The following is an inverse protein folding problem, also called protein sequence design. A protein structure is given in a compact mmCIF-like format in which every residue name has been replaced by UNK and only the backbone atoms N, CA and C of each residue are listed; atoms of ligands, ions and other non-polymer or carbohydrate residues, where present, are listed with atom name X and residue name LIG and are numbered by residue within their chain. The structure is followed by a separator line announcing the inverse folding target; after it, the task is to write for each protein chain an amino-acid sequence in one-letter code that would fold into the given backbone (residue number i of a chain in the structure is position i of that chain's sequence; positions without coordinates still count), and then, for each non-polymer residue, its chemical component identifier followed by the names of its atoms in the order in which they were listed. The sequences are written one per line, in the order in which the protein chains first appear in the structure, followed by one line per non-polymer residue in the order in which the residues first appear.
data_IF_808274466807
#
_entry.id   IF_808274466807
#
_cell.length_a   1.000
_cell.length_b   1.000
_cell.length_c   1.000
_cell.angle_alpha   90.00
_cell.angle_beta   90.00
_cell.angle_gamma   90.00
#
_symmetry.space_group_name_H-M   'P 1'
#
loop_
_entity.id
_entity.type
_entity.pdbx_description
1 polymer ?
2 polymer ?
3 non-polymer ?
4 water ?
#
# COMPACT_ATOMS: atom_id res chain seq x y z
N UNK A 3 20.32 17.54 -11.34
CA UNK A 3 18.97 17.39 -11.92
C UNK A 3 18.05 16.43 -11.16
N UNK A 4 18.61 15.30 -10.69
CA UNK A 4 18.01 14.49 -9.66
C UNK A 4 17.60 15.38 -8.44
N UNK A 5 18.52 16.24 -8.00
CA UNK A 5 18.25 17.20 -6.91
C UNK A 5 17.11 18.17 -7.27
N UNK A 6 17.08 18.62 -8.52
CA UNK A 6 16.01 19.46 -9.02
C UNK A 6 14.63 18.75 -9.02
N UNK A 7 14.59 17.49 -9.47
CA UNK A 7 13.35 16.73 -9.46
C UNK A 7 12.83 16.55 -8.03
N UNK A 8 13.75 16.32 -7.12
CA UNK A 8 13.34 16.07 -5.74
C UNK A 8 12.71 17.38 -5.17
N UNK A 9 13.38 18.50 -5.45
CA UNK A 9 12.83 19.81 -5.09
C UNK A 9 11.44 20.07 -5.65
N UNK A 10 11.28 19.84 -6.97
CA UNK A 10 9.97 19.94 -7.59
C UNK A 10 8.93 19.04 -6.95
N UNK A 11 9.34 17.83 -6.57
CA UNK A 11 8.43 16.91 -5.92
C UNK A 11 7.98 17.43 -4.54
N UNK A 12 8.96 18.02 -3.84
CA UNK A 12 8.62 18.65 -2.55
C UNK A 12 7.71 19.88 -2.70
N UNK A 13 7.95 20.71 -3.72
CA UNK A 13 7.03 21.82 -3.96
C UNK A 13 5.64 21.30 -4.26
N UNK A 14 5.52 20.29 -5.14
CA UNK A 14 4.19 19.72 -5.48
C UNK A 14 3.53 19.18 -4.21
N UNK A 15 4.34 18.55 -3.35
CA UNK A 15 3.78 17.97 -2.11
C UNK A 15 3.22 19.11 -1.21
N UNK A 16 3.97 20.17 -1.04
CA UNK A 16 3.46 21.31 -0.28
C UNK A 16 2.21 21.90 -0.92
N UNK A 17 2.18 22.01 -2.28
CA UNK A 17 1.00 22.56 -2.96
C UNK A 17 -0.19 21.56 -2.99
N UNK A 18 -0.01 20.34 -2.49
CA UNK A 18 -0.98 19.24 -2.55
C UNK A 18 -1.39 18.92 -4.01
N UNK A 19 -0.42 18.99 -4.93
CA UNK A 19 -0.65 18.68 -6.35
C UNK A 19 0.01 17.31 -6.57
N UNK A 20 -0.64 16.26 -6.09
CA UNK A 20 0.10 14.97 -6.03
C UNK A 20 0.42 14.36 -7.39
N UNK A 21 -0.35 14.73 -8.44
CA UNK A 21 -0.03 14.23 -9.81
C UNK A 21 1.34 14.65 -10.26
N UNK A 22 1.66 15.90 -10.00
CA UNK A 22 2.96 16.43 -10.36
C UNK A 22 4.03 15.85 -9.54
N UNK A 23 3.72 15.60 -8.27
CA UNK A 23 4.68 14.93 -7.36
C UNK A 23 5.04 13.54 -7.87
N UNK A 24 4.00 12.82 -8.36
CA UNK A 24 4.22 11.51 -8.99
C UNK A 24 5.14 11.68 -10.24
N UNK A 25 4.84 12.67 -11.09
CA UNK A 25 5.56 12.89 -12.37
C UNK A 25 7.04 13.01 -12.01
N UNK A 26 7.34 13.93 -11.08
CA UNK A 26 8.77 14.22 -10.67
C UNK A 26 9.48 12.99 -10.10
N UNK A 27 8.82 12.27 -9.18
CA UNK A 27 9.46 11.12 -8.54
C UNK A 27 9.59 9.93 -9.51
N UNK A 28 8.68 9.84 -10.48
CA UNK A 28 8.77 8.76 -11.50
C UNK A 28 10.00 9.02 -12.37
N UNK A 29 10.32 10.29 -12.68
CA UNK A 29 11.55 10.61 -13.39
C UNK A 29 12.81 10.23 -12.59
N UNK A 30 12.76 10.36 -11.26
CA UNK A 30 13.90 9.98 -10.43
C UNK A 30 14.04 8.45 -10.47
N UNK A 31 12.93 7.75 -10.37
CA UNK A 31 12.95 6.30 -10.43
C UNK A 31 13.51 5.86 -11.79
N UNK A 32 13.22 6.67 -12.80
CA UNK A 32 13.54 6.41 -14.21
C UNK A 32 15.04 6.39 -14.44
N UNK A 33 15.79 6.91 -13.46
CA UNK A 33 17.25 6.96 -13.53
C UNK A 33 18.01 5.66 -13.26
N UNK A 34 17.33 4.65 -12.71
CA UNK A 34 17.91 3.30 -12.53
C UNK A 34 19.13 3.32 -11.54
N UNK A 35 19.03 4.15 -10.52
CA UNK A 35 20.02 4.17 -9.44
C UNK A 35 19.30 3.92 -8.10
N UNK A 36 20.02 3.53 -7.07
CA UNK A 36 19.39 3.36 -5.74
C UNK A 36 18.84 4.72 -5.26
N UNK A 37 17.55 4.78 -4.91
CA UNK A 37 16.99 6.01 -4.37
C UNK A 37 17.45 6.18 -2.92
N UNK A 38 17.52 7.42 -2.44
CA UNK A 38 17.73 7.66 -1.01
C UNK A 38 16.47 7.32 -0.25
N UNK A 39 16.55 7.23 1.07
CA UNK A 39 15.40 7.07 1.93
C UNK A 39 14.44 8.17 1.64
N UNK A 40 14.95 9.40 1.48
CA UNK A 40 14.09 10.54 1.21
C UNK A 40 13.30 10.38 -0.10
N UNK A 41 14.04 10.03 -1.14
CA UNK A 41 13.39 9.79 -2.45
C UNK A 41 12.38 8.65 -2.42
N UNK A 42 12.71 7.49 -1.80
CA UNK A 42 11.72 6.38 -1.65
C UNK A 42 10.45 6.85 -0.99
N UNK A 43 10.62 7.59 0.09
CA UNK A 43 9.50 8.12 0.82
C UNK A 43 8.67 9.08 -0.01
N UNK A 44 9.32 9.98 -0.77
CA UNK A 44 8.57 10.98 -1.58
C UNK A 44 7.76 10.19 -2.66
N UNK A 45 8.39 9.19 -3.26
CA UNK A 45 7.72 8.45 -4.35
C UNK A 45 6.53 7.73 -3.73
N UNK A 46 6.75 7.10 -2.60
CA UNK A 46 5.63 6.31 -1.99
C UNK A 46 4.44 7.23 -1.61
N UNK A 47 4.77 8.37 -0.99
CA UNK A 47 3.73 9.37 -0.58
C UNK A 47 3.00 9.85 -1.81
N UNK A 48 3.74 10.19 -2.89
CA UNK A 48 3.07 10.69 -4.08
C UNK A 48 2.02 9.65 -4.60
N UNK A 49 2.41 8.40 -4.79
CA UNK A 49 1.44 7.45 -5.33
C UNK A 49 0.38 7.14 -4.28
N UNK A 50 0.71 7.06 -2.97
CA UNK A 50 -0.36 6.76 -2.04
C UNK A 50 -1.46 7.86 -1.99
N UNK A 51 -1.07 9.13 -2.17
CA UNK A 51 -2.07 10.19 -2.34
C UNK A 51 -2.89 10.04 -3.59
N UNK A 52 -2.24 9.77 -4.72
CA UNK A 52 -2.92 9.70 -6.02
C UNK A 52 -3.89 8.54 -6.01
N UNK A 53 -3.38 7.40 -5.58
CA UNK A 53 -4.28 6.23 -5.52
C UNK A 53 -5.34 6.38 -4.37
N UNK A 54 -4.95 6.99 -3.26
CA UNK A 54 -5.82 7.12 -2.08
C UNK A 54 -7.05 7.95 -2.41
N UNK A 55 -6.87 9.01 -3.22
CA UNK A 55 -8.05 9.82 -3.63
C UNK A 55 -9.08 8.94 -4.36
N UNK A 56 -8.60 8.06 -5.24
CA UNK A 56 -9.56 7.22 -5.97
C UNK A 56 -10.12 6.09 -5.10
N UNK A 57 -9.29 5.52 -4.20
CA UNK A 57 -9.82 4.49 -3.28
C UNK A 57 -10.92 5.10 -2.41
N UNK A 58 -10.69 6.32 -1.96
CA UNK A 58 -11.74 6.99 -1.14
C UNK A 58 -13.01 7.23 -1.95
N UNK A 59 -12.84 7.70 -3.21
CA UNK A 59 -14.02 7.93 -4.08
C UNK A 59 -14.77 6.61 -4.30
N UNK A 60 -13.99 5.56 -4.62
CA UNK A 60 -14.53 4.24 -4.93
C UNK A 60 -15.36 3.74 -3.72
N UNK A 61 -14.84 3.89 -2.51
CA UNK A 61 -15.60 3.43 -1.33
C UNK A 61 -16.89 4.21 -1.15
N UNK A 62 -16.84 5.51 -1.42
CA UNK A 62 -18.05 6.32 -1.32
C UNK A 62 -19.09 5.85 -2.35
N UNK A 63 -18.65 5.74 -3.58
CA UNK A 63 -19.61 5.43 -4.66
C UNK A 63 -20.18 4.01 -4.39
N UNK A 64 -19.32 3.08 -3.97
CA UNK A 64 -19.73 1.73 -3.67
C UNK A 64 -20.79 1.76 -2.57
N UNK A 65 -20.62 2.61 -1.56
CA UNK A 65 -21.62 2.60 -0.48
C UNK A 65 -22.91 3.21 -0.95
N UNK A 66 -22.81 4.20 -1.83
CA UNK A 66 -24.03 4.75 -2.41
C UNK A 66 -24.78 3.67 -3.25
N UNK A 67 -24.00 2.91 -4.00
CA UNK A 67 -24.54 1.82 -4.77
C UNK A 67 -25.30 0.86 -3.85
N UNK A 68 -24.68 0.47 -2.73
CA UNK A 68 -25.28 -0.53 -1.85
C UNK A 68 -26.60 -0.01 -1.22
N UNK A 69 -26.64 1.28 -0.90
CA UNK A 69 -27.85 1.90 -0.39
C UNK A 69 -28.93 1.75 -1.42
N UNK A 70 -28.55 2.06 -2.66
CA UNK A 70 -29.61 2.09 -3.67
C UNK A 70 -30.08 0.69 -4.08
N UNK A 71 -29.22 -0.32 -3.96
CA UNK A 71 -29.65 -1.74 -4.15
C UNK A 71 -30.82 -2.09 -3.22
N UNK A 72 -30.81 -1.50 -2.03
CA UNK A 72 -31.93 -1.64 -1.05
C UNK A 72 -33.19 -0.83 -1.29
N UNK A 73 -33.12 0.14 -2.18
CA UNK A 73 -34.23 1.01 -2.50
C UNK A 73 -34.72 0.57 -3.88
N UNK A 74 -33.87 -0.18 -4.56
CA UNK A 74 -34.14 -0.62 -5.93
C UNK A 74 -34.48 0.51 -6.90
N UNK A 75 -33.66 1.56 -6.97
CA UNK A 75 -33.90 2.59 -7.98
C UNK A 75 -32.96 2.32 -9.13
N UNK A 76 -33.52 1.89 -10.27
CA UNK A 76 -32.69 1.30 -11.34
C UNK A 76 -32.01 2.32 -12.27
N UNK A 77 -32.74 3.38 -12.61
CA UNK A 77 -32.15 4.50 -13.32
C UNK A 77 -30.96 5.01 -12.50
N UNK A 78 -31.16 5.26 -11.21
CA UNK A 78 -30.00 5.63 -10.37
C UNK A 78 -28.91 4.60 -10.41
N UNK A 79 -29.26 3.31 -10.29
CA UNK A 79 -28.16 2.30 -10.22
C UNK A 79 -27.30 2.24 -11.49
N UNK A 80 -27.91 2.44 -12.67
CA UNK A 80 -27.14 2.52 -13.92
C UNK A 80 -26.08 3.64 -13.93
N UNK A 81 -26.48 4.81 -13.46
CA UNK A 81 -25.53 5.94 -13.31
C UNK A 81 -24.49 5.71 -12.24
N UNK A 82 -24.88 5.09 -11.12
CA UNK A 82 -23.89 4.81 -10.07
C UNK A 82 -22.83 3.79 -10.53
N UNK A 83 -23.29 2.74 -11.22
CA UNK A 83 -22.39 1.69 -11.72
C UNK A 83 -21.46 2.22 -12.79
N UNK A 84 -21.96 3.08 -13.67
CA UNK A 84 -21.08 3.63 -14.69
C UNK A 84 -20.01 4.51 -14.04
N UNK A 85 -20.40 5.29 -13.06
CA UNK A 85 -19.46 6.15 -12.31
C UNK A 85 -18.40 5.31 -11.58
N UNK A 86 -18.85 4.25 -10.94
CA UNK A 86 -17.90 3.37 -10.22
C UNK A 86 -16.86 2.79 -11.22
N UNK A 87 -17.36 2.42 -12.39
CA UNK A 87 -16.52 1.75 -13.41
C UNK A 87 -15.47 2.74 -13.88
N UNK A 88 -15.84 4.00 -14.04
CA UNK A 88 -14.90 5.01 -14.40
C UNK A 88 -13.78 5.17 -13.36
N UNK A 89 -14.15 5.19 -12.07
CA UNK A 89 -13.15 5.25 -11.03
C UNK A 89 -12.27 3.99 -10.99
N UNK A 90 -12.90 2.81 -11.18
CA UNK A 90 -12.09 1.57 -11.30
C UNK A 90 -11.06 1.63 -12.46
N UNK A 91 -11.47 2.22 -13.59
CA UNK A 91 -10.48 2.38 -14.71
C UNK A 91 -9.30 3.22 -14.23
N UNK A 92 -9.55 4.34 -13.58
CA UNK A 92 -8.42 5.16 -13.05
C UNK A 92 -7.57 4.37 -12.02
N UNK A 93 -8.21 3.65 -11.09
CA UNK A 93 -7.48 2.84 -10.13
C UNK A 93 -6.56 1.86 -10.85
N UNK A 94 -7.10 1.23 -11.88
CA UNK A 94 -6.30 0.21 -12.58
C UNK A 94 -5.11 0.90 -13.25
N UNK A 95 -5.39 2.00 -13.94
CA UNK A 95 -4.29 2.76 -14.59
C UNK A 95 -3.20 3.20 -13.59
N UNK A 96 -3.61 3.76 -12.45
CA UNK A 96 -2.57 4.21 -11.48
C UNK A 96 -1.74 3.01 -10.94
N UNK A 97 -2.43 1.92 -10.56
CA UNK A 97 -1.71 0.72 -10.05
C UNK A 97 -0.73 0.19 -11.11
N UNK A 98 -1.22 0.10 -12.36
CA UNK A 98 -0.39 -0.36 -13.47
C UNK A 98 0.84 0.54 -13.71
N UNK A 99 0.68 1.82 -13.49
CA UNK A 99 1.77 2.77 -13.69
C UNK A 99 2.88 2.53 -12.65
N UNK A 100 2.55 2.53 -11.38
CA UNK A 100 3.61 2.26 -10.36
C UNK A 100 4.14 0.81 -10.40
N UNK A 101 3.28 -0.17 -10.73
CA UNK A 101 3.75 -1.56 -10.90
C UNK A 101 4.78 -1.63 -12.01
N UNK A 102 4.56 -0.88 -13.10
CA UNK A 102 5.56 -0.81 -14.18
C UNK A 102 6.85 -0.19 -13.70
N UNK A 103 6.74 0.91 -12.94
CA UNK A 103 7.93 1.61 -12.42
C UNK A 103 8.71 0.68 -11.52
N UNK A 104 8.00 -0.10 -10.71
CA UNK A 104 8.65 -1.05 -9.79
C UNK A 104 9.39 -2.15 -10.53
N UNK A 105 8.70 -2.71 -11.51
CA UNK A 105 9.27 -3.87 -12.26
C UNK A 105 10.36 -3.47 -13.18
N UNK A 106 10.25 -2.32 -13.82
CA UNK A 106 11.28 -1.87 -14.78
C UNK A 106 12.47 -1.15 -14.17
N UNK A 107 12.30 -0.47 -13.03
CA UNK A 107 13.27 0.53 -12.61
C UNK A 107 13.69 0.27 -11.14
N UNK A 108 12.71 0.34 -10.24
CA UNK A 108 13.04 0.33 -8.82
C UNK A 108 13.59 -1.00 -8.36
N UNK A 109 12.86 -2.08 -8.64
CA UNK A 109 13.33 -3.40 -8.14
C UNK A 109 14.66 -3.83 -8.73
N UNK A 110 14.81 -3.74 -10.08
CA UNK A 110 16.12 -4.13 -10.64
C UNK A 110 17.34 -3.36 -10.08
N UNK A 111 17.15 -2.12 -9.64
CA UNK A 111 18.29 -1.30 -9.23
C UNK A 111 18.45 -1.26 -7.72
N UNK A 112 17.53 -1.91 -7.01
CA UNK A 112 17.54 -1.90 -5.54
C UNK A 112 18.69 -2.79 -5.06
N UNK A 113 19.53 -2.29 -4.18
CA UNK A 113 20.68 -3.12 -3.80
C UNK A 113 20.93 -3.08 -2.29
N UNK A 114 19.91 -2.75 -1.54
CA UNK A 114 19.98 -2.88 -0.08
C UNK A 114 18.81 -3.71 0.37
N UNK A 115 18.95 -4.41 1.50
CA UNK A 115 17.82 -5.07 2.14
C UNK A 115 16.61 -4.16 2.36
N UNK A 116 16.82 -2.96 2.92
CA UNK A 116 15.70 -2.04 3.19
C UNK A 116 15.01 -1.71 1.87
N UNK A 117 15.76 -1.40 0.82
CA UNK A 117 15.02 -0.92 -0.40
C UNK A 117 14.27 -2.09 -1.06
N UNK A 118 14.91 -3.27 -1.11
CA UNK A 118 14.25 -4.46 -1.66
C UNK A 118 12.95 -4.74 -0.91
N UNK A 119 12.99 -4.69 0.43
CA UNK A 119 11.75 -4.94 1.18
C UNK A 119 10.73 -3.85 0.85
N UNK A 120 11.18 -2.61 0.81
CA UNK A 120 10.26 -1.47 0.52
C UNK A 120 9.55 -1.67 -0.83
N UNK A 121 10.31 -2.00 -1.84
CA UNK A 121 9.68 -2.11 -3.15
C UNK A 121 8.83 -3.36 -3.35
N UNK A 122 9.26 -4.50 -2.84
CA UNK A 122 8.35 -5.68 -2.92
C UNK A 122 7.07 -5.44 -2.11
N UNK A 123 7.18 -4.76 -0.98
CA UNK A 123 6.02 -4.47 -0.20
C UNK A 123 5.13 -3.50 -1.07
N UNK A 124 5.73 -2.47 -1.72
CA UNK A 124 4.90 -1.59 -2.59
C UNK A 124 4.18 -2.41 -3.66
N UNK A 125 4.89 -3.37 -4.23
CA UNK A 125 4.29 -4.27 -5.25
C UNK A 125 3.07 -5.01 -4.69
N UNK A 126 3.26 -5.54 -3.49
CA UNK A 126 2.21 -6.21 -2.68
C UNK A 126 0.99 -5.26 -2.53
N UNK A 127 1.29 -4.01 -2.16
CA UNK A 127 0.23 -2.97 -1.90
C UNK A 127 -0.57 -2.67 -3.15
N UNK A 128 0.13 -2.45 -4.28
CA UNK A 128 -0.61 -2.02 -5.48
C UNK A 128 -1.43 -3.19 -6.09
N UNK A 129 -0.95 -4.43 -5.95
CA UNK A 129 -1.80 -5.56 -6.42
C UNK A 129 -2.96 -5.75 -5.45
N UNK A 130 -2.70 -5.52 -4.16
CA UNK A 130 -3.79 -5.58 -3.21
C UNK A 130 -4.84 -4.49 -3.53
N UNK A 131 -4.41 -3.28 -3.91
CA UNK A 131 -5.40 -2.28 -4.33
C UNK A 131 -6.18 -2.69 -5.57
N UNK A 132 -5.48 -3.31 -6.55
CA UNK A 132 -6.26 -3.91 -7.69
C UNK A 132 -7.29 -4.93 -7.16
N UNK A 133 -6.88 -5.77 -6.21
CA UNK A 133 -7.80 -6.79 -5.67
C UNK A 133 -9.02 -6.23 -4.96
N UNK A 134 -8.90 -5.03 -4.37
CA UNK A 134 -10.05 -4.38 -3.67
C UNK A 134 -11.29 -4.28 -4.49
N UNK A 135 -11.14 -3.97 -5.76
CA UNK A 135 -12.35 -3.79 -6.56
C UNK A 135 -12.55 -4.86 -7.64
N UNK A 136 -11.55 -5.73 -7.77
CA UNK A 136 -11.58 -6.73 -8.88
C UNK A 136 -12.61 -7.79 -8.59
N UNK A 137 -13.11 -8.43 -9.65
CA UNK A 137 -13.92 -9.63 -9.42
C UNK A 137 -13.40 -10.77 -10.27
N UNK A 138 -13.87 -11.97 -9.98
CA UNK A 138 -13.66 -13.12 -10.89
C UNK A 138 -12.18 -13.36 -11.05
N UNK A 139 -11.72 -13.55 -12.29
CA UNK A 139 -10.29 -13.89 -12.49
C UNK A 139 -9.32 -12.77 -12.22
N UNK A 140 -9.76 -11.54 -12.45
CA UNK A 140 -8.94 -10.38 -12.16
C UNK A 140 -8.66 -10.38 -10.67
N UNK A 141 -9.65 -10.72 -9.84
CA UNK A 141 -9.41 -10.69 -8.39
C UNK A 141 -8.43 -11.80 -8.01
N UNK A 142 -8.62 -13.00 -8.59
CA UNK A 142 -7.73 -14.10 -8.24
C UNK A 142 -6.28 -13.73 -8.62
N UNK A 143 -6.10 -13.19 -9.84
CA UNK A 143 -4.73 -12.85 -10.29
C UNK A 143 -4.07 -11.73 -9.47
N UNK A 144 -4.83 -10.68 -9.15
CA UNK A 144 -4.32 -9.63 -8.26
C UNK A 144 -3.93 -10.20 -6.90
N UNK A 145 -4.81 -11.04 -6.34
CA UNK A 145 -4.53 -11.65 -5.03
C UNK A 145 -3.28 -12.50 -5.07
N UNK A 146 -3.13 -13.34 -6.11
CA UNK A 146 -1.91 -14.19 -6.28
C UNK A 146 -0.66 -13.29 -6.44
N UNK A 147 -0.73 -12.23 -7.28
CA UNK A 147 0.42 -11.35 -7.46
C UNK A 147 0.79 -10.61 -6.15
N UNK A 148 -0.24 -10.20 -5.40
CA UNK A 148 -0.01 -9.47 -4.13
C UNK A 148 0.73 -10.43 -3.14
N UNK A 149 0.21 -11.65 -3.04
CA UNK A 149 0.77 -12.66 -2.14
C UNK A 149 2.27 -12.91 -2.48
N UNK A 150 2.57 -13.11 -3.78
CA UNK A 150 3.94 -13.39 -4.23
C UNK A 150 4.88 -12.25 -3.80
N UNK A 151 4.41 -11.00 -3.95
CA UNK A 151 5.26 -9.88 -3.66
C UNK A 151 5.47 -9.75 -2.15
N UNK A 152 4.38 -9.88 -1.40
CA UNK A 152 4.47 -9.77 0.05
C UNK A 152 5.36 -10.90 0.62
N UNK A 153 5.24 -12.11 0.06
CA UNK A 153 6.13 -13.19 0.49
C UNK A 153 7.63 -12.85 0.20
N UNK A 154 7.88 -12.30 -0.99
CA UNK A 154 9.25 -11.88 -1.37
C UNK A 154 9.80 -10.84 -0.40
N UNK A 155 8.95 -9.85 -0.06
CA UNK A 155 9.35 -8.78 0.87
C UNK A 155 9.61 -9.40 2.24
N UNK A 156 8.78 -10.39 2.59
CA UNK A 156 8.91 -11.02 3.94
C UNK A 156 10.18 -11.83 4.05
N UNK A 157 10.59 -12.49 2.95
CA UNK A 157 11.78 -13.34 3.00
C UNK A 157 12.96 -12.46 3.29
N UNK A 158 13.02 -11.35 2.58
CA UNK A 158 14.12 -10.38 2.76
C UNK A 158 14.05 -9.72 4.14
N UNK A 159 12.85 -9.31 4.56
CA UNK A 159 12.66 -8.61 5.87
C UNK A 159 13.09 -9.52 7.02
N UNK A 160 12.72 -10.79 6.93
CA UNK A 160 13.08 -11.74 8.00
C UNK A 160 14.55 -11.97 8.12
N UNK A 161 15.28 -11.94 7.01
CA UNK A 161 16.70 -12.16 7.14
C UNK A 161 17.54 -10.89 7.28
N UNK A 162 17.01 -9.73 6.85
CA UNK A 162 17.83 -8.50 6.71
C UNK A 162 17.50 -7.36 7.68
N UNK A 163 16.26 -7.32 8.18
CA UNK A 163 15.82 -6.20 9.02
C UNK A 163 15.46 -6.64 10.41
N UNK A 164 15.84 -5.84 11.42
CA UNK A 164 15.33 -6.25 12.77
C UNK A 164 13.76 -6.20 12.88
N UNK A 165 13.18 -6.94 13.83
CA UNK A 165 11.70 -7.03 13.90
C UNK A 165 11.05 -5.70 14.30
N UNK A 166 11.85 -4.76 14.84
CA UNK A 166 11.32 -3.38 15.06
C UNK A 166 11.45 -2.42 13.89
N UNK A 167 12.11 -2.83 12.80
CA UNK A 167 12.31 -1.93 11.68
C UNK A 167 10.93 -1.47 11.11
N UNK A 168 10.74 -0.16 10.90
CA UNK A 168 9.43 0.30 10.47
C UNK A 168 9.03 -0.30 9.13
N UNK A 169 9.99 -0.64 8.24
CA UNK A 169 9.52 -1.13 6.95
C UNK A 169 9.07 -2.60 7.18
N UNK A 170 9.80 -3.28 8.03
CA UNK A 170 9.38 -4.67 8.35
C UNK A 170 8.01 -4.67 9.03
N UNK A 171 7.82 -3.78 10.01
CA UNK A 171 6.51 -3.67 10.69
C UNK A 171 5.41 -3.23 9.71
N UNK A 172 5.72 -2.22 8.89
CA UNK A 172 4.77 -1.77 7.85
C UNK A 172 4.38 -2.90 6.91
N UNK A 173 5.39 -3.71 6.55
CA UNK A 173 5.12 -4.92 5.79
C UNK A 173 4.15 -5.87 6.54
N UNK A 174 4.46 -6.24 7.77
CA UNK A 174 3.56 -7.09 8.53
C UNK A 174 2.12 -6.53 8.63
N UNK A 175 2.03 -5.22 8.92
CA UNK A 175 0.73 -4.56 8.96
C UNK A 175 -0.04 -4.71 7.64
N UNK A 176 0.59 -4.40 6.50
CA UNK A 176 -0.14 -4.46 5.28
C UNK A 176 -0.39 -5.87 4.80
N UNK A 177 0.57 -6.77 4.99
CA UNK A 177 0.35 -8.19 4.64
C UNK A 177 -0.77 -8.72 5.51
N UNK A 178 -0.85 -8.35 6.78
CA UNK A 178 -1.96 -8.86 7.61
C UNK A 178 -3.31 -8.36 7.08
N UNK A 179 -3.39 -7.09 6.66
CA UNK A 179 -4.62 -6.53 5.98
C UNK A 179 -4.95 -7.33 4.76
N UNK A 180 -3.92 -7.69 4.00
CA UNK A 180 -4.12 -8.52 2.80
C UNK A 180 -4.85 -9.82 3.17
N UNK A 181 -4.35 -10.55 4.18
CA UNK A 181 -5.01 -11.83 4.57
C UNK A 181 -6.46 -11.59 5.03
N UNK A 182 -6.67 -10.49 5.77
CA UNK A 182 -7.97 -10.19 6.28
C UNK A 182 -8.99 -9.81 5.18
N UNK A 183 -8.64 -8.78 4.41
CA UNK A 183 -9.55 -8.10 3.47
C UNK A 183 -9.62 -8.77 2.13
N UNK A 184 -8.51 -9.32 1.65
CA UNK A 184 -8.53 -9.93 0.30
C UNK A 184 -8.77 -11.45 0.41
N UNK A 185 -8.10 -12.10 1.33
CA UNK A 185 -8.13 -13.55 1.41
C UNK A 185 -9.19 -14.03 2.41
N UNK A 186 -9.82 -13.07 3.08
CA UNK A 186 -10.90 -13.35 4.02
C UNK A 186 -10.45 -14.40 5.03
N UNK A 187 -9.28 -14.16 5.60
CA UNK A 187 -8.70 -15.13 6.52
C UNK A 187 -8.32 -14.41 7.82
N UNK A 188 -9.31 -14.19 8.72
CA UNK A 188 -9.03 -13.43 9.98
C UNK A 188 -8.01 -14.16 10.86
N UNK A 189 -8.04 -15.50 10.81
CA UNK A 189 -7.14 -16.30 11.60
C UNK A 189 -5.68 -16.08 11.19
N UNK A 190 -5.41 -16.13 9.87
CA UNK A 190 -4.03 -15.94 9.40
C UNK A 190 -3.63 -14.45 9.58
N UNK A 191 -4.57 -13.54 9.35
CA UNK A 191 -4.29 -12.09 9.52
C UNK A 191 -3.86 -11.84 10.98
N UNK A 192 -4.64 -12.39 11.91
CA UNK A 192 -4.36 -12.24 13.35
C UNK A 192 -3.02 -12.82 13.74
N UNK A 193 -2.73 -14.04 13.26
CA UNK A 193 -1.43 -14.70 13.52
C UNK A 193 -0.23 -13.90 13.05
N UNK A 194 -0.34 -13.39 11.83
CA UNK A 194 0.78 -12.65 11.25
C UNK A 194 1.00 -11.35 12.03
N UNK A 195 -0.09 -10.63 12.35
CA UNK A 195 0.01 -9.35 13.05
C UNK A 195 0.52 -9.56 14.45
N UNK A 196 -0.04 -10.57 15.15
CA UNK A 196 0.38 -10.86 16.49
C UNK A 196 1.85 -11.26 16.52
N UNK A 197 2.27 -12.07 15.55
CA UNK A 197 3.70 -12.54 15.57
C UNK A 197 4.63 -11.36 15.38
N UNK A 198 4.27 -10.48 14.42
CA UNK A 198 5.13 -9.30 14.12
C UNK A 198 5.23 -8.39 15.37
N UNK A 199 4.08 -8.13 15.99
CA UNK A 199 4.05 -7.31 17.23
C UNK A 199 4.89 -7.97 18.34
N UNK A 200 4.65 -9.24 18.64
CA UNK A 200 5.41 -9.92 19.68
C UNK A 200 6.92 -9.97 19.39
N UNK A 201 7.27 -10.17 18.11
CA UNK A 201 8.71 -10.26 17.77
C UNK A 201 9.42 -8.91 17.95
N UNK A 202 8.67 -7.82 17.66
CA UNK A 202 9.17 -6.49 17.98
C UNK A 202 9.31 -6.24 19.48
N UNK A 203 8.29 -6.61 20.24
CA UNK A 203 8.35 -6.45 21.70
C UNK A 203 9.59 -7.19 22.27
N UNK A 204 9.89 -8.39 21.73
CA UNK A 204 10.98 -9.22 22.25
C UNK A 204 12.33 -8.54 22.05
N UNK A 205 12.42 -7.63 21.07
CA UNK A 205 13.70 -7.02 20.65
C UNK A 205 13.69 -5.47 20.63
N UNK A 206 13.12 -4.87 21.67
CA UNK A 206 12.90 -3.43 21.64
C UNK A 206 14.24 -2.68 21.69
N UNK A 207 15.29 -3.37 22.11
CA UNK A 207 16.65 -2.87 22.06
C UNK A 207 17.09 -2.54 20.62
N UNK A 208 16.38 -3.09 19.62
CA UNK A 208 16.72 -2.84 18.23
C UNK A 208 16.07 -1.55 17.65
N UNK A 209 15.24 -0.87 18.45
CA UNK A 209 14.60 0.36 17.95
C UNK A 209 15.74 1.32 17.57
N UNK A 210 15.57 2.02 16.45
CA UNK A 210 16.55 2.99 15.95
C UNK A 210 16.14 4.41 16.38
N UNK A 211 17.14 5.20 16.77
CA UNK A 211 16.98 6.65 16.96
C UNK A 211 16.29 7.32 15.79
N UNK A 212 16.56 6.83 14.57
CA UNK A 212 16.02 7.43 13.34
C UNK A 212 14.52 7.22 13.17
N UNK A 213 13.97 6.20 13.83
CA UNK A 213 12.60 5.69 13.42
C UNK A 213 11.74 5.12 14.57
N UNK A 214 12.15 5.30 15.82
CA UNK A 214 11.38 4.76 16.93
C UNK A 214 9.92 5.24 16.96
N UNK A 215 9.65 6.51 16.63
CA UNK A 215 8.25 6.96 16.48
C UNK A 215 7.48 6.21 15.41
N UNK A 216 8.16 5.92 14.28
CA UNK A 216 7.51 5.24 13.18
C UNK A 216 7.23 3.81 13.62
N UNK A 217 8.20 3.17 14.29
CA UNK A 217 8.01 1.76 14.78
C UNK A 217 6.83 1.71 15.77
N UNK A 218 6.81 2.69 16.65
CA UNK A 218 5.79 2.76 17.70
C UNK A 218 4.41 2.91 17.08
N UNK A 219 4.32 3.77 16.08
CA UNK A 219 3.03 3.96 15.41
C UNK A 219 2.54 2.70 14.74
N UNK A 220 3.39 2.00 14.00
CA UNK A 220 2.93 0.80 13.29
C UNK A 220 2.52 -0.25 14.33
N UNK A 221 3.28 -0.35 15.40
CA UNK A 221 2.92 -1.34 16.42
C UNK A 221 1.53 -1.02 17.01
N UNK A 222 1.23 0.25 17.24
CA UNK A 222 -0.12 0.64 17.68
C UNK A 222 -1.17 0.20 16.63
N UNK A 223 -0.84 0.37 15.34
CA UNK A 223 -1.82 -0.01 14.29
C UNK A 223 -2.01 -1.54 14.28
N UNK A 224 -0.92 -2.29 14.49
CA UNK A 224 -1.07 -3.75 14.56
C UNK A 224 -2.04 -4.10 15.68
N UNK A 225 -1.86 -3.46 16.83
CA UNK A 225 -2.76 -3.69 17.97
C UNK A 225 -4.19 -3.28 17.65
N UNK A 226 -4.38 -2.12 16.98
CA UNK A 226 -5.70 -1.56 16.60
C UNK A 226 -6.41 -2.55 15.65
N UNK A 227 -5.68 -3.09 14.67
CA UNK A 227 -6.35 -4.16 13.86
C UNK A 227 -6.72 -5.43 14.63
N UNK A 228 -5.81 -5.89 15.48
CA UNK A 228 -6.10 -7.03 16.32
C UNK A 228 -7.40 -6.86 17.11
N UNK A 229 -7.59 -5.63 17.61
CA UNK A 229 -8.79 -5.14 18.29
C UNK A 229 -9.98 -5.26 17.36
N UNK A 230 -9.85 -4.71 16.17
CA UNK A 230 -10.94 -4.67 15.19
C UNK A 230 -11.34 -6.10 14.77
N UNK A 231 -10.35 -6.99 14.68
CA UNK A 231 -10.53 -8.33 14.16
C UNK A 231 -10.95 -9.38 15.21
N UNK A 232 -10.89 -8.99 16.49
CA UNK A 232 -11.29 -9.87 17.57
C UNK A 232 -12.36 -9.14 18.38
N UNK B 3 -11.87 -0.92 6.25
CA UNK B 3 -12.00 -0.48 7.69
C UNK B 3 -10.81 -0.92 8.56
N UNK B 4 -9.98 -1.84 8.06
CA UNK B 4 -8.72 -2.12 8.75
C UNK B 4 -7.75 -0.97 8.53
N UNK B 5 -6.70 -0.90 9.37
CA UNK B 5 -5.75 0.16 9.18
C UNK B 5 -4.55 -0.40 8.46
N UNK B 6 -4.21 0.24 7.37
CA UNK B 6 -2.92 -0.12 6.80
C UNK B 6 -1.87 0.96 7.03
N UNK B 7 -0.67 0.77 6.50
CA UNK B 7 0.42 1.67 6.85
C UNK B 7 0.10 3.14 6.38
N UNK B 8 0.27 4.10 7.28
CA UNK B 8 -0.18 5.45 6.93
C UNK B 8 0.87 6.19 6.07
N UNK B 9 0.51 7.37 5.53
CA UNK B 9 1.44 8.11 4.69
C UNK B 9 1.21 9.59 4.92
N UNK B 10 2.14 10.40 4.42
CA UNK B 10 2.46 11.71 4.97
C UNK B 10 3.92 11.53 5.39
X LIG C 1 6.07 -10.08 9.85
X LIG C 1 6.57 -10.42 8.56
X LIG C 1 7.02 -11.86 8.62
X LIG C 1 5.49 -10.31 7.49
X LIG C 1 7.66 -9.43 8.17
X LIG D 1 3.92 -14.90 6.27
X LIG D 1 5.13 -15.49 5.73
X LIG D 1 5.21 -16.90 6.32
X LIG D 1 5.06 -15.50 4.21
X LIG D 1 6.34 -14.66 6.14
X LIG E 1 -0.20 -18.26 9.14
X LIG E 1 0.63 -17.30 8.48
X LIG E 1 2.05 -17.84 8.43
X LIG E 1 0.06 -17.06 7.08
X LIG E 1 0.61 -16.03 9.32
#
# INVERSE_FOLDING_TARGET
MDDREDLVYQAKLAEQAERYDEMVESMKKVAGMDVELTVEERNLLSVAYKNVIGARRASWRIISSIEQKEENKGGEDKLKMIREYRQMVETELKLICCDILDVLDKHLIPAANTGESKVFYYKMKGDYHRYLAEFATGNDRKEAAENSLVAYKAASDIAMTELPPTHPIRLGLALNFSVFYYEILNSPDRACRLAKAAFDDAIAELDTLSEESYKDSTLIMQLLRDNLTLWT
MIRSFSEPFGRDLL
TBU O C C1 C2 C3
TBU O C C1 C2 C3
TBU O C C1 C2 C3
#
